data_IF_765658465680
#
_entry.id   IF_765658465680
#
_cell.length_a   1.000
_cell.length_b   1.000
_cell.length_c   1.000
_cell.angle_alpha   90.00
_cell.angle_beta   90.00
_cell.angle_gamma   90.00
#
_symmetry.space_group_name_H-M   'P 1'
#
loop_
_entity.id
_entity.type
_entity.pdbx_description
1 polymer ?
#
# COMPACT_ATOMS: atom_id res chain seq x y z
N UNK A 1 -12.31 -57.92 -21.75
CA UNK A 1 -11.47 -57.08 -20.43
C UNK A 1 -11.80 -55.74 -20.60
N UNK A 2 -12.50 -55.34 -19.25
CA UNK A 2 -13.50 -54.13 -19.54
C UNK A 2 -12.00 -53.40 -19.45
N UNK A 3 -11.89 -52.14 -20.40
CA UNK A 3 -10.93 -51.31 -20.91
C UNK A 3 -10.72 -50.61 -19.17
N UNK A 4 -9.51 -50.20 -18.83
CA UNK A 4 -9.73 -49.05 -17.56
C UNK A 4 -9.89 -48.35 -18.52
N UNK A 5 -11.12 -47.49 -17.74
CA UNK A 5 -11.39 -45.97 -17.81
C UNK A 5 -10.17 -45.14 -17.42
N UNK A 6 -9.51 -44.59 -18.08
CA UNK A 6 -9.03 -43.37 -18.30
C UNK A 6 -9.37 -42.65 -17.59
N UNK A 7 -8.71 -42.13 -16.44
CA UNK A 7 -9.48 -40.78 -15.61
C UNK A 7 -8.93 -39.33 -16.48
N UNK A 8 -10.20 -38.79 -17.10
CA UNK A 8 -10.07 -37.68 -18.08
C UNK A 8 -9.44 -36.51 -17.09
N UNK A 9 -8.26 -36.07 -17.10
CA UNK A 9 -7.98 -34.46 -16.32
C UNK A 9 -8.68 -33.90 -17.04
N UNK A 10 -10.20 -33.12 -16.56
CA UNK A 10 -10.44 -32.27 -16.90
C UNK A 10 -9.43 -31.14 -16.91
N UNK A 11 -9.05 -30.13 -17.80
CA UNK A 11 -8.14 -28.84 -18.12
C UNK A 11 -8.97 -27.90 -18.73
N UNK A 12 -8.88 -26.48 -18.10
CA UNK A 12 -10.16 -25.23 -18.35
C UNK A 12 -9.36 -25.03 -20.19
N UNK A 13 -10.18 -25.05 -20.94
CA UNK A 13 -10.63 -24.68 -22.20
C UNK A 13 -9.56 -23.43 -22.44
N UNK A 14 -8.29 -23.69 -23.53
CA UNK A 14 -7.28 -22.41 -23.44
C UNK A 14 -7.86 -21.25 -24.15
N UNK A 15 -7.56 -20.49 -24.57
CA UNK A 15 -7.88 -19.33 -25.42
C UNK A 15 -8.06 -19.58 -26.79
N UNK A 16 -7.47 -20.65 -27.09
CA UNK A 16 -6.86 -21.18 -28.21
C UNK A 16 -8.26 -21.76 -29.18
N UNK A 17 -8.37 -22.94 -28.40
CA UNK A 17 -9.40 -24.21 -28.16
C UNK A 17 -11.11 -23.37 -28.72
N UNK A 18 -10.89 -22.29 -27.33
CA UNK A 18 -12.34 -21.80 -27.30
C UNK A 18 -12.55 -20.79 -28.70
N UNK A 19 -11.59 -20.04 -29.41
CA UNK A 19 -11.27 -19.13 -30.53
C UNK A 19 -12.28 -20.31 -31.15
N UNK A 20 -11.66 -21.87 -31.57
CA UNK A 20 -11.55 -22.87 -32.78
C UNK A 20 -12.88 -23.30 -32.17
N UNK A 21 -13.78 -23.60 -30.99
CA UNK A 21 -15.23 -23.83 -31.21
C UNK A 21 -16.35 -22.75 -31.48
N UNK A 22 -15.70 -21.55 -31.16
CA UNK A 22 -16.74 -20.26 -31.58
C UNK A 22 -16.49 -20.20 -33.34
N UNK A 23 -15.52 -20.57 -33.98
CA UNK A 23 -14.99 -20.12 -35.36
C UNK A 23 -15.80 -21.61 -36.29
N UNK A 24 -15.86 -22.46 -35.76
CA UNK A 24 -16.30 -23.99 -36.17
C UNK A 24 -18.25 -23.75 -36.13
N UNK A 25 -18.47 -23.05 -34.72
CA UNK A 25 -19.51 -22.96 -34.86
C UNK A 25 -20.62 -21.76 -35.28
N UNK A 26 -19.57 -20.85 -35.59
CA UNK A 26 -20.01 -19.68 -36.62
C UNK A 26 -20.68 -20.28 -38.12
N UNK A 27 -19.63 -21.62 -38.45
CA UNK A 27 -19.81 -22.40 -39.55
C UNK A 27 -20.66 -23.13 -39.29
N UNK A 28 -21.48 -23.06 -38.69
CA UNK A 28 -22.83 -24.02 -38.16
C UNK A 28 -21.81 -25.39 -37.87
N UNK A 29 -21.35 -25.69 -37.73
CA UNK A 29 -20.71 -27.34 -37.37
C UNK A 29 -21.74 -27.69 -35.91
N UNK A 30 -21.95 -28.96 -36.14
CA UNK A 30 -22.91 -29.69 -34.63
C UNK A 30 -21.74 -30.03 -33.84
N UNK A 31 -22.79 -29.31 -32.74
CA UNK A 31 -21.63 -29.26 -31.24
C UNK A 31 -21.12 -30.78 -30.95
N UNK A 32 -21.60 -32.15 -31.58
CA UNK A 32 -20.83 -33.28 -31.74
C UNK A 32 -19.42 -33.28 -32.35
N UNK A 33 -19.39 -32.78 -33.35
CA UNK A 33 -18.54 -32.63 -34.61
C UNK A 33 -17.16 -31.93 -33.67
N UNK A 34 -17.74 -30.80 -33.71
CA UNK A 34 -16.60 -29.62 -32.38
C UNK A 34 -16.03 -30.52 -31.63
N UNK A 35 -17.12 -30.87 -30.62
CA UNK A 35 -16.44 -31.81 -29.44
C UNK A 35 -15.39 -32.87 -29.86
N UNK A 36 -15.40 -33.67 -31.10
CA UNK A 36 -14.65 -34.40 -31.86
C UNK A 36 -13.35 -33.40 -32.28
N UNK A 37 -13.32 -32.76 -32.71
CA UNK A 37 -12.36 -32.24 -33.51
C UNK A 37 -11.42 -31.21 -32.36
N UNK A 38 -11.99 -30.65 -31.46
CA UNK A 38 -11.10 -30.18 -30.03
C UNK A 38 -10.54 -30.73 -28.82
N UNK A 39 -11.13 -32.47 -28.91
CA UNK A 39 -11.23 -33.68 -28.26
C UNK A 39 -11.25 -32.74 -26.84
N UNK A 40 -12.86 -32.36 -26.86
CA UNK A 40 -13.34 -31.62 -25.63
C UNK A 40 -14.85 -32.43 -25.52
N UNK A 41 -15.11 -32.12 -23.99
CA UNK A 41 -16.89 -32.52 -23.94
C UNK A 41 -17.92 -32.11 -24.64
N UNK A 42 -19.23 -32.56 -25.19
CA UNK A 42 -19.87 -31.49 -25.92
C UNK A 42 -20.61 -30.76 -25.18
N UNK A 43 -20.71 -30.88 -23.39
CA UNK A 43 -21.11 -29.96 -22.68
C UNK A 43 -20.15 -28.68 -22.47
N UNK A 44 -19.03 -28.80 -22.72
CA UNK A 44 -17.48 -27.74 -22.54
C UNK A 44 -17.90 -27.25 -23.67
N UNK A 45 -18.19 -27.28 -25.09
CA UNK A 45 -18.63 -26.49 -26.59
C UNK A 45 -19.66 -26.36 -26.01
N UNK A 46 -20.96 -26.42 -25.84
CA UNK A 46 -21.91 -25.55 -25.43
C UNK A 46 -22.17 -24.69 -24.77
N UNK A 47 -21.60 -25.19 -23.61
CA UNK A 47 -21.26 -23.57 -22.62
C UNK A 47 -20.29 -22.67 -23.15
N UNK A 48 -18.91 -23.04 -23.90
CA UNK A 48 -18.14 -22.00 -24.20
C UNK A 48 -19.18 -21.47 -25.43
N UNK A 49 -19.98 -22.29 -26.60
CA UNK A 49 -20.63 -21.01 -27.66
C UNK A 49 -22.02 -20.45 -26.46
N UNK A 50 -22.32 -20.41 -25.73
CA UNK A 50 -23.68 -19.99 -25.11
C UNK A 50 -23.29 -18.70 -24.03
N UNK A 51 -22.10 -18.78 -23.93
CA UNK A 51 -21.34 -18.04 -23.18
C UNK A 51 -20.69 -16.50 -24.82
N UNK A 52 -19.92 -17.11 -25.40
CA UNK A 52 -20.17 -16.51 -26.59
C UNK A 52 -21.63 -15.67 -27.60
N UNK A 53 -22.40 -16.44 -27.33
CA UNK A 53 -23.60 -16.11 -27.95
C UNK A 53 -24.41 -14.99 -26.90
N UNK A 54 -24.45 -14.90 -26.13
CA UNK A 54 -25.18 -13.95 -24.64
C UNK A 54 -23.88 -13.11 -24.31
N UNK A 55 -23.12 -12.78 -24.39
CA UNK A 55 -21.75 -11.59 -23.38
C UNK A 55 -20.81 -11.45 -24.54
N UNK A 56 -20.87 -11.85 -26.04
CA UNK A 56 -20.02 -11.42 -26.97
C UNK A 56 -18.34 -11.89 -26.73
N UNK A 57 -17.82 -12.72 -25.39
CA UNK A 57 -17.19 -13.18 -24.56
C UNK A 57 -16.70 -14.47 -24.87
N UNK A 58 -15.50 -14.68 -25.00
CA UNK A 58 -14.96 -15.83 -25.04
C UNK A 58 -14.05 -15.63 -23.68
N UNK A 59 -13.51 -14.86 -23.24
CA UNK A 59 -12.96 -14.65 -21.70
C UNK A 59 -13.51 -15.40 -20.80
N UNK A 60 -12.70 -16.18 -19.62
CA UNK A 60 -12.91 -16.40 -18.16
C UNK A 60 -13.97 -15.18 -17.65
N UNK A 61 -14.35 -15.48 -17.00
CA UNK A 61 -15.17 -14.66 -16.01
C UNK A 61 -14.33 -14.78 -15.02
N UNK A 62 -13.79 -13.84 -13.87
CA UNK A 62 -12.72 -14.09 -12.76
C UNK A 62 -14.41 -14.31 -11.76
N UNK A 63 -14.07 -15.56 -10.99
CA UNK A 63 -14.53 -15.95 -10.19
C UNK A 63 -14.28 -14.85 -9.15
N UNK A 64 -15.72 -14.83 -8.44
CA UNK A 64 -15.96 -13.84 -6.90
C UNK A 64 -15.33 -14.13 -5.59
N UNK A 65 -14.59 -15.28 -5.95
CA UNK A 65 -12.80 -15.41 -5.03
C UNK A 65 -13.63 -15.83 -3.46
N UNK A 66 -13.08 -16.07 -2.34
CA UNK A 66 -13.14 -15.79 -1.33
C UNK A 66 -13.70 -15.17 -0.43
N UNK A 67 -15.26 -15.06 0.23
CA UNK A 67 -15.47 -14.15 1.09
C UNK A 67 -14.44 -13.35 2.22
N UNK A 68 -14.83 -12.24 2.00
CA UNK A 68 -13.85 -11.34 3.44
C UNK A 68 -14.40 -11.74 4.54
N UNK A 69 -13.25 -11.92 5.39
CA UNK A 69 -13.73 -12.00 7.58
C UNK A 69 -14.22 -11.27 7.98
N UNK A 70 -13.91 -9.64 7.25
CA UNK A 70 -14.65 -8.71 7.91
C UNK A 70 -15.62 -7.97 7.18
N UNK A 71 -16.65 -6.84 7.56
CA UNK A 71 -17.96 -6.57 7.25
C UNK A 71 -17.16 -5.52 6.80
N UNK A 72 -18.03 -4.69 5.84
CA UNK A 72 -17.52 -3.35 5.38
C UNK A 72 -17.68 -2.32 6.18
N UNK A 73 -18.19 -2.30 7.28
CA UNK A 73 -18.31 -1.65 8.46
C UNK A 73 -17.28 -1.34 9.58
N UNK A 74 -16.82 -2.88 9.55
CA UNK A 74 -15.50 -3.04 10.51
C UNK A 74 -13.66 -2.45 9.33
N UNK A 75 -14.09 -2.58 8.35
CA UNK A 75 -13.20 -2.19 7.65
C UNK A 75 -12.85 -0.53 7.33
N UNK A 76 -13.84 0.51 7.63
CA UNK A 76 -14.02 1.26 8.15
C UNK A 76 -14.06 1.99 9.49
N UNK A 77 -13.97 1.18 10.07
CA UNK A 77 -13.49 0.98 11.57
C UNK A 77 -11.94 1.57 11.84
N UNK A 78 -11.19 0.30 10.72
CA UNK A 78 -9.95 0.05 10.67
C UNK A 78 -9.32 1.60 10.25
N UNK A 79 -9.26 1.70 8.73
CA UNK A 79 -9.69 2.67 8.26
C UNK A 79 -9.45 4.51 9.25
N UNK A 80 -10.79 3.92 9.64
CA UNK A 80 -10.69 5.60 10.56
C UNK A 80 -9.94 5.60 12.02
N UNK A 81 -9.58 4.80 12.57
CA UNK A 81 -8.56 4.84 13.64
C UNK A 81 -7.27 4.80 13.13
N UNK A 82 -6.88 4.44 12.33
CA UNK A 82 -5.29 4.96 11.51
C UNK A 82 -5.46 6.77 11.33
N UNK A 83 -6.30 7.03 10.96
CA UNK A 83 -7.10 8.33 10.04
C UNK A 83 -6.77 9.50 11.69
N UNK A 84 -7.45 8.82 12.69
CA UNK A 84 -7.81 9.90 13.99
C UNK A 84 -6.51 9.48 14.86
N UNK A 85 -5.67 8.53 15.24
CA UNK A 85 -4.37 8.40 15.41
C UNK A 85 -3.32 7.59 14.60
N UNK A 86 -2.94 8.48 14.18
CA UNK A 86 -2.09 8.09 12.92
C UNK A 86 -0.78 7.37 13.27
N UNK A 87 -0.49 6.99 14.82
CA UNK A 87 0.47 5.91 15.59
C UNK A 87 -0.05 4.98 16.22
N UNK A 88 -1.04 4.79 15.48
CA UNK A 88 -1.94 3.53 16.13
C UNK A 88 -1.46 2.39 15.82
N UNK A 89 -1.14 1.08 17.06
CA UNK A 89 -0.62 -0.11 16.33
C UNK A 89 -1.55 -0.99 16.10
N UNK A 90 -1.43 -1.93 15.13
CA UNK A 90 -2.43 -3.39 14.90
C UNK A 90 -2.74 -4.16 15.56
N UNK A 91 -2.15 -4.06 16.70
CA UNK A 91 -2.71 -4.63 18.52
C UNK A 91 -4.07 -3.67 18.78
N UNK A 92 -3.53 -2.75 19.16
CA UNK A 92 -5.03 -1.71 19.26
C UNK A 92 -5.88 -1.65 18.48
N UNK A 93 -5.89 -1.27 17.09
CA UNK A 93 -6.88 -1.57 16.04
C UNK A 93 -7.42 -3.03 16.11
N UNK A 94 -6.84 -3.90 16.39
CA UNK A 94 -7.30 -5.54 16.62
C UNK A 94 -8.22 -5.58 17.47
N UNK A 95 -7.86 -4.66 18.99
CA UNK A 95 -8.65 -5.42 19.73
C UNK A 95 -9.99 -4.55 19.66
N UNK A 96 -9.91 -3.27 19.53
CA UNK A 96 -11.07 -2.15 18.96
C UNK A 96 -12.32 -2.89 17.94
N UNK A 97 -11.75 -3.38 16.94
CA UNK A 97 -12.21 -4.15 15.92
C UNK A 97 -13.09 -5.21 16.59
N UNK A 98 -12.61 -5.67 17.62
CA UNK A 98 -13.41 -7.35 18.32
C UNK A 98 -13.33 -8.55 17.37
N UNK A 99 -13.02 -8.66 16.21
CA UNK A 99 -12.80 -9.81 14.98
C UNK A 99 -11.33 -10.10 15.24
N UNK A 100 -11.46 -11.54 14.84
CA UNK A 100 -10.40 -12.44 15.09
C UNK A 100 -9.70 -12.69 13.75
N UNK A 101 -9.03 -11.53 13.35
CA UNK A 101 -7.88 -11.03 12.33
C UNK A 101 -6.75 -11.29 12.61
N UNK A 102 -6.04 -11.37 11.47
CA UNK A 102 -4.24 -11.61 11.39
C UNK A 102 -3.80 -10.24 11.01
N UNK A 103 -2.47 -9.70 11.93
CA UNK A 103 -2.34 -8.28 11.11
C UNK A 103 -1.77 -7.45 10.18
N UNK A 104 -1.51 -8.78 8.95
CA UNK A 104 -1.33 -9.09 7.33
C UNK A 104 -3.14 -8.06 6.87
N UNK A 105 -4.01 -8.60 7.50
CA UNK A 105 -5.33 -8.28 7.18
C UNK A 105 -5.54 -6.82 7.31
N UNK A 106 -5.30 -5.73 8.30
CA UNK A 106 -5.56 -4.84 8.58
C UNK A 106 -4.40 -3.80 7.82
N UNK A 107 -3.20 -4.85 7.74
CA UNK A 107 -2.07 -3.97 6.44
C UNK A 107 -2.99 -3.82 5.31
N UNK A 108 -3.71 -4.94 4.65
CA UNK A 108 -3.92 -4.68 3.47
C UNK A 108 -5.27 -3.71 2.94
N UNK A 109 -6.33 -3.83 4.37
CA UNK A 109 -7.64 -2.92 4.46
C UNK A 109 -6.76 -1.13 4.57
N UNK A 110 -6.12 -0.83 5.23
CA UNK A 110 -5.05 0.17 5.46
C UNK A 110 -4.57 0.67 3.53
N UNK A 111 -3.80 -0.41 2.87
CA UNK A 111 -3.17 -0.14 1.87
C UNK A 111 -4.39 0.12 0.89
N UNK A 112 -5.36 -0.61 1.06
CA UNK A 112 -6.50 -0.46 -0.38
C UNK A 112 -6.82 1.39 -0.27
N UNK A 113 -7.34 1.39 1.48
CA UNK A 113 -7.30 2.92 1.68
C UNK A 113 -6.15 4.15 1.02
N UNK A 114 -5.20 3.59 0.58
CA UNK A 114 -4.04 4.21 0.47
C UNK A 114 -2.91 5.00 1.42
N UNK A 115 -3.29 4.42 2.78
CA UNK A 115 -2.94 3.97 3.93
C UNK A 115 -1.29 3.60 4.14
N UNK A 116 -0.11 3.82 4.25
CA UNK A 116 1.08 3.27 4.47
C UNK A 116 1.92 3.44 5.58
N UNK A 117 2.44 2.76 6.49
CA UNK A 117 3.22 2.74 7.60
C UNK A 117 4.53 3.38 7.25
N UNK A 118 4.73 4.66 7.51
CA UNK A 118 5.83 5.17 7.35
C UNK A 118 6.73 5.77 8.72
N UNK A 119 8.00 6.56 8.32
CA UNK A 119 8.59 6.75 9.79
C UNK A 119 8.02 8.40 9.85
N UNK A 120 7.49 8.91 10.65
CA UNK A 120 7.44 10.50 10.73
C UNK A 120 8.41 11.19 10.44
N UNK A 121 7.99 12.42 9.76
CA UNK A 121 8.91 13.48 9.90
C UNK A 121 9.39 13.74 11.53
N UNK A 122 10.29 14.24 12.38
CA UNK A 122 10.85 14.53 13.15
C UNK A 122 11.06 16.07 12.93
N UNK A 123 10.54 16.56 13.77
CA UNK A 123 10.18 18.14 13.97
C UNK A 123 10.87 18.97 15.23
N UNK A 124 11.59 20.04 15.18
CA UNK A 124 11.72 20.91 16.67
C UNK A 124 10.27 21.27 16.83
N UNK A 125 9.90 21.70 18.10
CA UNK A 125 9.24 22.39 18.83
C UNK A 125 9.52 23.95 18.45
N UNK A 126 8.57 24.79 17.63
CA UNK A 126 8.74 25.53 17.34
C UNK A 126 7.06 26.67 17.41
N UNK A 127 7.33 27.07 18.61
CA UNK A 127 6.33 28.63 19.02
C UNK A 127 6.32 29.53 17.22
N UNK A 128 4.94 29.80 17.63
CA UNK A 128 4.77 30.65 16.08
C UNK A 128 5.37 32.16 16.14
N UNK A 129 6.01 32.39 17.39
CA UNK A 129 7.10 33.83 17.23
C UNK A 129 8.23 33.01 17.03
N UNK A 130 8.82 31.89 17.20
CA UNK A 130 9.93 31.48 16.81
C UNK A 130 10.10 31.33 15.12
N UNK A 131 9.02 30.84 14.59
CA UNK A 131 8.57 30.72 12.98
C UNK A 131 8.44 32.17 12.53
N UNK A 132 7.98 33.19 13.23
CA UNK A 132 8.10 34.57 12.78
C UNK A 132 9.62 35.22 12.40
N UNK A 133 10.47 35.17 13.64
CA UNK A 133 11.58 35.38 13.95
C UNK A 133 12.90 34.71 13.09
N UNK A 134 12.61 33.34 12.46
CA UNK A 134 13.28 32.87 11.55
C UNK A 134 12.98 33.19 10.59
N UNK A 135 11.89 33.42 9.83
CA UNK A 135 11.18 33.50 8.78
C UNK A 135 12.14 35.23 8.19
N UNK A 136 11.85 36.07 9.38
CA UNK A 136 12.23 37.98 9.45
C UNK A 136 13.71 37.73 9.12
N UNK A 137 14.56 36.62 10.09
CA UNK A 137 16.04 36.43 9.83
C UNK A 137 16.61 35.83 8.16
N UNK A 138 15.69 35.00 7.34
CA UNK A 138 15.32 34.65 6.41
C UNK A 138 15.70 35.42 5.20
N UNK A 139 14.29 36.32 5.41
CA UNK A 139 14.27 37.31 4.38
C UNK A 139 14.71 38.24 4.35
N UNK A 140 15.54 39.03 5.65
CA UNK A 140 16.18 40.08 5.61
C UNK A 140 17.36 39.70 4.91
N UNK A 141 17.76 38.45 4.90
CA UNK A 141 19.34 37.93 4.42
C UNK A 141 19.02 37.56 2.82
N UNK A 142 18.13 37.35 1.98
CA UNK A 142 17.73 36.52 1.05
C UNK A 142 18.53 36.83 -0.05
N UNK A 143 18.87 38.14 0.09
CA UNK A 143 19.93 38.73 -1.36
C UNK A 143 21.40 38.95 -0.65
N UNK A 144 21.70 38.72 0.43
CA UNK A 144 23.12 38.17 0.90
C UNK A 144 23.59 37.53 -0.52
N UNK A 145 25.05 38.13 -0.68
CA UNK A 145 26.00 37.65 -1.35
C UNK A 145 26.87 36.16 -0.98
N UNK A 146 27.78 36.07 -1.61
CA UNK A 146 28.83 35.09 -1.26
C UNK A 146 29.89 35.73 -0.19
N UNK A 147 30.35 36.93 -0.70
CA UNK A 147 30.92 37.96 -0.15
C UNK A 147 30.24 38.51 1.27
N UNK A 148 29.13 38.52 1.44
CA UNK A 148 28.10 38.57 2.98
C UNK A 148 28.69 37.61 3.82
N UNK A 149 28.38 36.47 3.40
CA UNK A 149 28.71 35.21 4.07
C UNK A 149 29.69 35.05 4.55
N UNK A 150 30.80 35.06 3.84
CA UNK A 150 32.52 35.18 4.28
C UNK A 150 32.61 35.53 5.87
N UNK A 151 32.14 37.17 5.72
CA UNK A 151 31.77 37.75 7.01
C UNK A 151 31.49 36.66 8.11
N UNK A 152 30.48 35.73 8.32
CA UNK A 152 30.00 35.35 9.16
C UNK A 152 30.40 33.83 9.73
N UNK A 153 30.66 34.01 11.09
CA UNK A 153 31.31 32.59 11.42
C UNK A 153 29.83 31.78 12.25
N UNK A 154 30.03 30.55 11.64
CA UNK A 154 28.92 29.60 12.23
C UNK A 154 29.41 29.34 13.45
N UNK A 155 28.77 28.99 14.98
CA UNK A 155 29.08 27.88 15.52
C UNK A 155 28.20 26.92 15.98
N UNK A 156 28.21 25.73 16.99
CA UNK A 156 27.04 25.06 17.21
C UNK A 156 27.80 24.11 18.24
N UNK A 157 26.92 23.73 19.16
CA UNK A 157 27.08 22.99 20.22
C UNK A 157 26.72 21.55 20.08
N UNK A 158 27.50 20.86 19.18
CA UNK A 158 26.46 19.55 19.35
C UNK A 158 26.96 18.37 20.46
N UNK A 159 25.69 17.76 21.15
CA UNK A 159 26.01 16.43 21.50
C UNK A 159 25.90 15.11 21.21
N UNK A 160 27.01 14.07 21.00
CA UNK A 160 27.10 12.88 21.19
C UNK A 160 26.75 12.04 22.09
N UNK A 161 25.12 11.64 21.87
CA UNK A 161 24.82 10.37 22.94
C UNK A 161 25.50 9.02 22.71
N UNK A 162 25.33 8.39 23.81
CA UNK A 162 25.71 6.94 23.93
C UNK A 162 24.59 5.87 23.83
N UNK A 163 23.08 6.33 24.10
CA UNK A 163 22.29 5.75 24.14
C UNK A 163 20.93 6.01 22.59
N UNK A 164 20.67 5.07 22.28
CA UNK A 164 19.47 5.23 21.18
C UNK A 164 18.74 5.55 21.27
N UNK A 165 18.00 6.37 20.72
CA UNK A 165 16.30 6.28 20.25
C UNK A 165 16.35 5.24 19.13
N UNK A 166 15.54 4.65 19.65
CA UNK A 166 15.21 3.29 18.47
C UNK A 166 14.98 3.64 17.54
N UNK A 167 14.06 4.76 17.32
CA UNK A 167 13.49 5.73 16.63
C UNK A 167 12.23 4.55 15.47
N UNK A 168 11.73 3.37 16.33
CA UNK A 168 10.97 2.56 15.62
C UNK A 168 9.27 3.15 15.64
N UNK A 169 8.99 4.48 16.37
CA UNK A 169 8.36 5.22 15.77
C UNK A 169 7.39 4.80 14.48
N UNK A 170 6.13 4.87 14.15
CA UNK A 170 5.61 4.43 12.36
C UNK A 170 4.51 5.14 12.58
N UNK A 171 4.19 5.80 11.47
CA UNK A 171 2.59 6.66 10.81
C UNK A 171 1.97 6.14 9.73
N UNK A 172 0.57 5.74 10.51
CA UNK A 172 -0.42 5.69 9.04
C UNK A 172 -0.21 6.78 8.60
N UNK A 173 0.12 7.21 7.08
CA UNK A 173 -0.31 7.86 6.53
C UNK A 173 -0.32 7.85 4.49
N UNK A 174 -0.99 8.81 3.89
CA UNK A 174 -0.97 9.08 2.66
C UNK A 174 0.45 9.35 1.91
N UNK A 175 0.70 8.73 0.77
CA UNK A 175 1.65 9.35 0.08
C UNK A 175 1.32 11.37 -0.14
N UNK A 176 2.56 11.89 0.27
CA UNK A 176 2.24 13.34 -0.04
C UNK A 176 1.98 14.05 1.60
N UNK A 177 1.96 13.22 2.44
CA UNK A 177 1.42 13.79 3.52
C UNK A 177 2.18 14.15 4.64
N UNK A 178 3.86 13.77 4.18
CA UNK A 178 4.70 13.92 4.98
C UNK A 178 5.19 14.89 6.01
N UNK A 179 4.96 15.83 5.42
CA UNK A 179 4.94 16.92 6.47
C UNK A 179 3.80 17.65 7.39
N UNK A 180 2.15 17.24 7.41
CA UNK A 180 0.79 17.70 7.80
C UNK A 180 1.26 17.15 9.69
N UNK A 181 0.98 18.19 10.01
CA UNK A 181 0.63 18.41 11.74
C UNK A 181 0.71 16.70 12.19
N UNK A 182 -0.12 15.95 11.77
CA UNK A 182 -0.82 14.66 12.60
C UNK A 182 0.17 13.74 12.49
N UNK A 183 1.47 13.54 11.35
CA UNK A 183 2.12 12.72 11.15
C UNK A 183 3.34 13.38 11.34
N UNK A 184 3.77 14.31 12.11
CA UNK A 184 4.57 14.99 12.68
C UNK A 184 5.34 14.33 13.92
N UNK A 185 6.21 14.09 14.33
CA UNK A 185 6.64 13.39 15.68
C UNK A 185 7.66 14.46 16.09
N UNK A 186 7.40 15.39 17.71
CA UNK A 186 8.57 16.11 17.85
C UNK A 186 10.00 15.49 18.42
N UNK A 187 10.78 16.34 17.90
CA UNK A 187 12.21 15.64 18.50
C UNK A 187 12.18 15.59 19.50
N UNK A 188 12.78 14.71 20.10
CA UNK A 188 13.21 14.65 21.75
C UNK A 188 14.40 15.30 22.12
N UNK A 189 14.13 16.42 23.10
CA UNK A 189 15.26 17.48 23.34
C UNK A 189 15.92 17.29 24.69
N UNK A 190 15.24 16.07 25.39
CA UNK A 190 15.74 15.88 26.88
C UNK A 190 17.07 15.46 27.15
N UNK A 191 18.42 15.94 28.24
CA UNK A 191 19.28 15.34 28.44
C UNK A 191 19.78 13.63 28.44
N UNK A 192 20.30 13.56 27.33
CA UNK A 192 20.80 11.78 27.17
C UNK A 192 22.11 11.92 27.80
N UNK A 193 22.58 11.30 28.57
CA UNK A 193 24.48 10.99 28.76
C UNK A 193 24.85 11.40 27.60
N UNK A 194 26.03 11.88 27.60
CA UNK A 194 26.75 12.17 26.29
C UNK A 194 27.85 12.96 26.33
N UNK A 195 28.76 13.43 25.46
CA UNK A 195 29.78 14.12 24.91
C UNK A 195 29.12 15.46 24.12
N UNK A 196 29.87 16.48 25.06
CA UNK A 196 29.44 17.59 24.27
C UNK A 196 30.80 18.07 23.43
N UNK A 197 30.57 18.38 22.30
CA UNK A 197 31.88 19.17 21.35
C UNK A 197 31.16 20.33 20.79
N UNK A 198 32.12 21.11 20.65
CA UNK A 198 32.28 22.55 19.87
C UNK A 198 32.48 22.66 18.61
N UNK A 199 31.80 22.99 17.58
CA UNK A 199 32.36 23.12 16.75
C UNK A 199 32.56 25.07 16.02
N UNK A 200 33.29 25.62 15.43
CA UNK A 200 33.15 26.61 14.31
C UNK A 200 33.81 26.22 13.18
N UNK A 201 32.88 27.31 12.62
CA UNK A 201 32.71 27.01 10.31
C UNK A 201 32.43 27.98 9.63
N UNK A 202 33.40 28.69 8.71
CA UNK A 202 32.99 30.42 8.34
C UNK A 202 32.84 29.40 6.46
N UNK A 203 32.11 30.32 6.15
CA UNK A 203 32.23 29.83 4.54
C UNK A 203 33.50 30.37 3.05
#
# INVERSE_FOLDING_TARGET
MPGKRSRRHFSLLNEFERGLIIGMKTAVWSTRRVAGQVDRSECAVRNCWEQWSREGTYAWKTGSGATRKTTRREDRRIVRQALVDPTVTCSTIRADVGVAIVPQTIFRHLAEANLKSKRPFRALLLTPEHRQLRLQWCQARSMWNVTDWQKVVFSDESRFVLGTDDNRVRVWRRPGDRYHSPHTVLRHTARTAGVMVWGGHSL
#
